data_IF_974716355904
#
_entry.id   IF_974716355904
#
_cell.length_a   1.000
_cell.length_b   1.000
_cell.length_c   1.000
_cell.angle_alpha   90.00
_cell.angle_beta   90.00
_cell.angle_gamma   90.00
#
_symmetry.space_group_name_H-M   'P 1'
#
loop_
_entity.id
_entity.type
_entity.pdbx_description
1 polymer ?
#
# COMPACT_ATOMS: atom_id res chain seq x y z
N UNK A 1 4.61 7.89 1.96
CA UNK A 1 4.15 6.55 2.04
C UNK A 1 5.48 5.59 1.28
N UNK A 2 5.72 6.41 -0.07
CA UNK A 2 6.78 5.14 -0.66
C UNK A 2 8.29 5.01 0.33
N UNK A 3 8.34 5.13 0.97
CA UNK A 3 9.28 5.06 2.33
C UNK A 3 9.26 3.85 3.03
N UNK A 4 7.81 3.86 3.51
CA UNK A 4 7.63 2.39 4.33
C UNK A 4 7.22 1.43 3.18
N UNK A 5 6.61 1.16 1.68
CA UNK A 5 6.92 0.41 1.04
C UNK A 5 8.15 -0.34 0.68
N UNK A 6 8.86 0.80 0.56
CA UNK A 6 10.60 0.37 0.67
C UNK A 6 11.40 -0.05 1.57
N UNK A 7 10.93 -0.08 2.74
CA UNK A 7 11.66 -0.44 4.05
C UNK A 7 12.15 -1.43 3.87
N UNK A 8 13.06 -2.32 4.09
CA UNK A 8 13.66 -3.71 4.07
C UNK A 8 12.53 -4.81 5.09
N UNK A 9 11.97 -4.02 6.03
CA UNK A 9 10.84 -5.22 6.24
C UNK A 9 9.50 -5.38 5.60
N UNK A 10 8.75 -4.03 4.98
CA UNK A 10 7.86 -4.29 4.11
C UNK A 10 8.33 -5.23 2.68
N UNK A 11 9.43 -4.93 2.14
CA UNK A 11 9.92 -5.74 1.08
C UNK A 11 9.99 -7.22 1.82
N UNK A 12 10.45 -7.29 2.63
CA UNK A 12 10.52 -8.99 2.73
C UNK A 12 9.32 -9.46 3.36
N UNK A 13 8.62 -9.10 3.72
CA UNK A 13 6.80 -9.51 4.47
C UNK A 13 6.33 -9.28 3.24
N UNK A 14 6.45 -8.73 1.72
CA UNK A 14 5.56 -7.92 0.79
C UNK A 14 4.45 -7.68 1.05
N UNK A 15 3.96 -7.10 1.73
CA UNK A 15 3.47 -6.32 2.87
C UNK A 15 3.62 -4.67 3.70
N UNK A 16 2.92 -4.16 3.78
CA UNK A 16 2.83 -2.58 4.35
C UNK A 16 1.39 -2.31 5.11
N UNK A 17 1.80 -1.69 6.04
CA UNK A 17 0.00 -1.00 6.75
C UNK A 17 0.54 0.60 6.57
N UNK A 18 -0.83 1.12 6.20
CA UNK A 18 -0.53 2.63 5.77
C UNK A 18 -1.81 3.35 6.45
N UNK A 19 -1.62 4.48 6.89
CA UNK A 19 -2.35 5.10 7.79
C UNK A 19 -3.03 6.39 6.44
N UNK A 20 -3.61 6.73 6.58
CA UNK A 20 -3.97 8.28 6.28
C UNK A 20 -3.95 9.16 7.29
N UNK A 21 -3.51 10.04 7.15
CA UNK A 21 -3.01 11.35 7.83
C UNK A 21 -3.82 12.70 7.98
N UNK A 22 -4.40 12.67 9.13
CA UNK A 22 -5.75 13.87 9.44
C UNK A 22 -5.50 14.56 8.52
N UNK A 23 -4.25 15.48 8.10
CA UNK A 23 -4.62 16.30 7.10
C UNK A 23 -4.24 16.46 5.93
N UNK A 24 -3.99 14.71 5.40
CA UNK A 24 -4.21 14.07 4.34
C UNK A 24 -5.61 14.61 3.31
N UNK A 25 -5.31 15.09 2.10
CA UNK A 25 -6.57 15.38 1.57
C UNK A 25 -6.75 13.77 1.15
N UNK A 26 -8.46 13.49 1.67
CA UNK A 26 -9.28 12.30 1.12
C UNK A 26 -9.12 11.80 -0.13
N UNK A 27 -8.86 12.92 -1.13
CA UNK A 27 -9.44 12.36 -2.36
C UNK A 27 -7.75 12.32 -3.05
N UNK A 28 -6.96 12.88 -2.82
CA UNK A 28 -5.53 12.60 -3.13
C UNK A 28 -5.12 11.77 -2.35
N UNK A 29 -5.37 11.17 -1.53
CA UNK A 29 -4.93 9.62 -0.51
C UNK A 29 -5.67 8.30 -1.06
N UNK A 30 -7.43 8.45 -1.69
CA UNK A 30 -7.66 7.65 -2.39
C UNK A 30 -7.07 7.59 -3.98
N UNK A 31 -6.89 8.86 -4.39
CA UNK A 31 -6.47 8.37 -6.02
C UNK A 31 -4.54 7.76 -5.51
N UNK A 32 -4.10 7.92 -4.81
CA UNK A 32 -2.93 7.14 -4.04
C UNK A 32 -2.82 5.76 -4.56
N UNK A 33 -4.17 5.46 -3.41
CA UNK A 33 -4.26 4.15 -3.33
C UNK A 33 -4.37 3.53 -4.95
N UNK A 34 -5.77 4.09 -5.39
CA UNK A 34 -6.00 3.25 -6.75
C UNK A 34 -4.95 3.04 -7.86
N UNK A 35 -4.15 4.39 -7.71
CA UNK A 35 -2.60 3.73 -8.64
C UNK A 35 -1.37 2.96 -7.81
N UNK A 36 -1.72 2.63 -6.65
CA UNK A 36 -1.31 1.35 -6.24
C UNK A 36 -1.78 -0.38 -6.56
N UNK A 37 -2.95 -0.22 -6.49
CA UNK A 37 -4.12 -1.11 -7.13
C UNK A 37 -4.17 -1.27 -8.27
N UNK A 38 -3.87 -0.48 -8.87
CA UNK A 38 -3.39 -0.38 -11.01
C UNK A 38 -2.39 -1.73 -11.07
N UNK A 39 -1.32 -1.81 -9.83
CA UNK A 39 -0.15 -2.84 -10.65
C UNK A 39 -1.25 -4.32 -10.41
N UNK A 40 -1.17 -5.40 -11.09
CA UNK A 40 -2.09 -6.62 -10.81
C UNK A 40 -1.29 -7.40 -9.70
N UNK A 41 -0.04 -7.36 -9.11
CA UNK A 41 0.89 -7.74 -8.17
C UNK A 41 0.59 -7.06 -7.11
N UNK A 42 -0.38 -6.15 -7.27
CA UNK A 42 -0.72 -5.70 -5.56
C UNK A 42 -2.06 -5.91 -4.93
N UNK A 43 -2.44 -5.97 -3.58
CA UNK A 43 -3.79 -6.09 -3.01
C UNK A 43 -3.92 -5.75 -2.04
N UNK A 44 -4.96 -4.66 -1.60
CA UNK A 44 -5.77 -3.62 -0.65
C UNK A 44 -6.33 -4.25 -0.09
N UNK A 45 -6.60 -4.23 1.23
CA UNK A 45 -7.54 -4.76 2.31
C UNK A 45 -7.42 -3.32 3.42
N UNK A 46 -8.72 -3.10 3.56
CA UNK A 46 -9.72 -2.03 4.06
C UNK A 46 -9.68 -2.77 5.90
N UNK A 47 -9.01 -2.17 6.60
CA UNK A 47 -9.04 -2.37 7.97
C UNK A 47 -10.43 -1.31 8.80
N UNK A 48 -10.97 -2.07 9.80
CA UNK A 48 -11.78 -1.39 10.74
C UNK A 48 -10.92 -0.64 11.23
N UNK A 49 -9.96 -0.65 11.79
CA UNK A 49 -9.08 0.96 12.71
C UNK A 49 -8.68 2.07 11.48
N UNK A 50 -9.27 1.92 10.42
CA UNK A 50 -9.28 3.04 9.73
C UNK A 50 -7.83 2.94 8.58
N UNK A 51 -6.96 2.19 8.78
CA UNK A 51 -5.71 1.34 7.98
C UNK A 51 -5.89 1.01 6.49
N UNK A 52 -5.00 1.07 5.62
CA UNK A 52 -4.89 0.21 4.38
C UNK A 52 -3.67 -0.81 4.67
N UNK A 53 -4.17 -1.93 4.53
CA UNK A 53 -3.33 -2.79 4.52
C UNK A 53 -2.75 -3.59 3.09
N UNK A 54 -1.64 -2.98 2.25
CA UNK A 54 -0.89 -3.35 1.18
C UNK A 54 -0.23 -4.72 0.87
N UNK A 55 -0.67 -5.89 0.06
CA UNK A 55 0.52 -6.68 0.28
C UNK A 55 0.59 -7.00 -1.14
N UNK A 56 1.81 -7.00 -1.73
CA UNK A 56 1.98 -7.63 -3.14
C UNK A 56 3.00 -8.56 -3.51
N UNK A 57 2.84 -9.84 -4.96
CA UNK A 57 3.86 -10.40 -5.23
C UNK A 57 4.77 -10.07 -6.21
N UNK A 58 6.13 -10.54 -5.62
CA UNK A 58 7.00 -10.33 -6.30
C UNK A 58 6.96 -11.16 -7.79
N UNK A 59 6.59 -10.63 -9.37
CA UNK A 59 6.65 -11.17 -10.42
C UNK A 59 8.03 -12.26 -10.59
N UNK A 60 8.24 -13.24 -10.46
CA UNK A 60 9.25 -14.41 -11.17
C UNK A 60 9.95 -13.02 -12.59
N UNK A 61 10.97 -13.27 -12.26
CA UNK A 61 11.39 -12.58 -14.15
C UNK A 61 11.69 -13.40 -14.67
N UNK A 62 11.13 -14.08 -15.31
CA UNK A 62 10.78 -14.68 -16.51
C UNK A 62 12.39 -14.82 -17.44
#
# INVERSE_FOLDING_TARGET
>A
MQKIINSPTAQKAKAALVFRLPDEIEDEWNQMLEEIAENDNVTLAWRDDGGVQIFWTVPKED
#
